data_IF_669917819645
#
_entry.id   IF_669917819645
#
_cell.length_a   1.000
_cell.length_b   1.000
_cell.length_c   1.000
_cell.angle_alpha   90.00
_cell.angle_beta   90.00
_cell.angle_gamma   90.00
#
_symmetry.space_group_name_H-M   'P 1'
#
loop_
_entity.id
_entity.type
_entity.pdbx_description
1 polymer ?
#
# COMPACT_ATOMS: atom_id res chain seq x y z
N UNK A 1 3.76 -20.52 1.69
CA UNK A 1 3.45 -19.96 -0.02
C UNK A 1 4.10 -18.92 -0.40
N UNK A 2 4.84 -18.47 -1.51
CA UNK A 2 5.86 -17.69 -1.64
C UNK A 2 5.24 -16.18 -1.66
N UNK A 3 5.81 -15.63 -0.95
CA UNK A 3 5.57 -13.53 -0.30
C UNK A 3 4.69 -13.36 -1.47
N UNK A 4 5.74 -13.50 -3.02
CA UNK A 4 4.80 -12.70 -3.96
C UNK A 4 3.48 -13.17 -4.58
N UNK A 5 3.58 -14.18 -4.16
CA UNK A 5 1.56 -15.30 -4.40
C UNK A 5 0.94 -14.53 -3.14
N UNK A 6 0.99 -14.32 -2.02
CA UNK A 6 0.37 -13.65 -1.18
C UNK A 6 0.17 -12.28 -1.72
N UNK A 7 1.06 -11.54 -1.35
CA UNK A 7 0.47 -10.16 -2.15
C UNK A 7 -0.52 -9.86 -3.04
N UNK A 8 -0.26 -10.92 -4.24
CA UNK A 8 -1.10 -10.40 -5.61
C UNK A 8 -2.53 -10.74 -5.12
N UNK A 9 -2.28 -12.35 -4.63
CA UNK A 9 -3.69 -12.64 -4.12
C UNK A 9 -4.48 -11.64 -3.52
N UNK A 10 -3.94 -11.40 -2.63
CA UNK A 10 -4.49 -10.15 -1.22
C UNK A 10 -4.65 -8.69 -2.51
N UNK A 11 -4.15 -8.72 -2.71
CA UNK A 11 -4.32 -6.93 -4.18
C UNK A 11 -5.72 -7.52 -4.27
N UNK A 12 -5.51 -8.62 -5.36
CA UNK A 12 -7.38 -8.91 -5.89
C UNK A 12 -8.33 -9.35 -4.59
N UNK A 13 -7.97 -9.58 -3.42
CA UNK A 13 -9.01 -10.09 -2.67
C UNK A 13 -9.42 -8.47 -2.46
N UNK A 14 -8.89 -7.66 -1.93
CA UNK A 14 -9.02 -6.34 -1.66
C UNK A 14 -9.92 -4.75 -2.37
N UNK A 15 -9.71 -5.55 -3.72
CA UNK A 15 -10.65 -4.96 -4.53
C UNK A 15 -9.98 -3.84 -5.18
N UNK A 16 -9.18 -2.85 -4.95
CA UNK A 16 -8.07 -2.04 -4.62
C UNK A 16 -6.84 -1.66 -5.42
N UNK A 17 -6.81 -0.52 -6.26
CA UNK A 17 -5.53 0.07 -6.97
C UNK A 17 -4.31 -0.46 -5.45
N UNK A 18 -3.24 -0.92 -5.41
CA UNK A 18 -2.46 -1.31 -4.87
C UNK A 18 -1.67 0.04 -3.83
N UNK A 19 -1.85 1.12 -4.76
CA UNK A 19 -1.56 2.59 -4.20
C UNK A 19 -2.82 2.86 -3.15
N UNK A 20 -3.64 2.55 -3.27
CA UNK A 20 -4.95 2.95 -2.44
C UNK A 20 -4.73 1.93 -0.90
N UNK A 21 -4.26 0.51 -1.31
CA UNK A 21 -4.17 -0.16 0.29
C UNK A 21 -2.86 -0.12 0.37
N UNK A 22 -2.01 0.67 0.12
CA UNK A 22 -0.80 1.48 0.86
C UNK A 22 -0.95 2.46 1.74
N UNK A 23 -2.21 3.64 1.35
CA UNK A 23 -2.61 4.58 1.93
C UNK A 23 -3.91 4.47 2.67
N UNK A 24 -4.26 3.45 2.59
CA UNK A 24 -5.37 3.41 4.08
C UNK A 24 -5.54 2.02 4.56
N UNK A 25 -5.06 0.88 4.35
CA UNK A 25 -4.96 -0.57 4.94
C UNK A 25 -3.81 -1.33 4.61
N UNK A 26 -2.97 -0.54 4.73
CA UNK A 26 -1.05 -0.94 4.84
C UNK A 26 -1.14 -2.16 5.72
N UNK A 27 -2.08 -1.40 6.80
CA UNK A 27 -1.32 -2.82 8.29
C UNK A 27 -2.25 -3.62 7.97
N UNK A 28 -3.53 -4.27 8.13
CA UNK A 28 -4.31 -5.32 7.85
C UNK A 28 -3.75 -6.04 6.51
N UNK A 29 -3.43 -5.94 5.89
CA UNK A 29 -2.91 -5.48 4.26
C UNK A 29 -1.53 -6.83 4.37
N UNK A 30 -0.33 -6.03 5.26
CA UNK A 30 0.72 -6.34 5.26
C UNK A 30 0.74 -7.61 6.61
N UNK A 31 -0.35 -7.70 7.38
CA UNK A 31 -0.89 -8.55 8.66
C UNK A 31 -1.20 -9.68 7.65
N UNK A 32 -2.43 -9.14 6.96
CA UNK A 32 -3.25 -10.44 6.05
C UNK A 32 -1.91 -11.39 5.11
N UNK A 33 -0.98 -10.42 4.64
CA UNK A 33 0.15 -11.09 3.78
C UNK A 33 1.09 -12.21 4.92
N UNK A 34 1.55 -11.80 5.86
CA UNK A 34 2.20 -12.46 6.27
C UNK A 34 1.72 -13.50 7.38
N UNK A 35 0.55 -13.42 7.78
CA UNK A 35 -0.03 -14.69 7.98
C UNK A 35 -0.64 -15.60 6.56
N UNK A 36 -0.65 -15.41 5.42
CA UNK A 36 -1.20 -15.87 4.72
C UNK A 36 0.38 -16.55 3.97
N UNK A 37 1.24 -16.11 4.00
CA UNK A 37 2.76 -16.38 3.28
C UNK A 37 3.39 -17.66 4.45
N UNK A 38 2.55 -17.42 5.82
CA UNK A 38 3.37 -17.79 6.45
C UNK A 38 4.99 -18.15 7.08
N UNK A 39 5.41 -16.88 7.21
CA UNK A 39 6.52 -15.82 6.84
C UNK A 39 6.60 -14.22 6.78
N UNK A 40 7.77 -13.91 7.24
CA UNK A 40 7.86 -12.37 7.48
C UNK A 40 7.54 -11.84 8.65
N UNK A 41 7.62 -10.32 8.49
CA UNK A 41 7.11 -9.48 9.66
C UNK A 41 6.85 -8.13 9.21
N UNK A 42 5.59 -7.56 9.72
CA UNK A 42 4.92 -6.33 9.53
C UNK A 42 5.96 -5.60 10.48
N UNK A 43 6.83 -4.09 9.83
CA UNK A 43 7.81 -3.29 10.27
C UNK A 43 6.98 -1.85 10.08
N UNK A 44 6.84 -0.90 10.98
CA UNK A 44 6.76 0.54 10.70
C UNK A 44 7.75 1.27 10.30
N UNK A 45 7.75 2.10 8.80
CA UNK A 45 8.80 2.91 8.31
C UNK A 45 9.24 4.07 9.67
N UNK A 46 8.30 4.29 10.52
CA UNK A 46 8.95 5.45 10.99
C UNK A 46 9.19 4.92 12.32
N UNK A 47 9.15 3.57 12.48
CA UNK A 47 10.18 2.33 13.55
C UNK A 47 11.69 2.48 12.89
N UNK A 48 11.72 2.19 11.64
CA UNK A 48 12.62 2.19 10.71
C UNK A 48 13.52 3.38 11.11
N UNK A 49 13.24 4.34 10.37
CA UNK A 49 14.10 5.59 10.66
C UNK A 49 12.90 6.87 10.96
N UNK A 50 12.99 7.44 12.22
CA UNK A 50 11.88 8.60 12.40
C UNK A 50 12.01 9.86 11.85
N UNK A 51 12.83 10.14 10.90
CA UNK A 51 13.29 11.52 10.44
C UNK A 51 12.60 10.91 9.15
N UNK A 52 11.77 9.93 8.62
CA UNK A 52 11.51 9.80 7.32
C UNK A 52 9.66 10.43 7.48
N UNK A 53 9.31 11.29 6.60
CA UNK A 53 8.30 12.13 6.50
C UNK A 53 7.22 11.59 5.28
N UNK A 54 6.95 10.45 5.59
CA UNK A 54 5.18 9.92 5.56
C UNK A 54 4.16 10.07 6.10
N UNK A 55 3.24 10.74 5.33
CA UNK A 55 2.27 11.26 6.71
C UNK A 55 1.55 9.49 6.74
N UNK A 56 1.43 9.86 8.12
CA UNK A 56 0.90 8.84 8.71
C UNK A 56 1.43 7.35 9.13
N UNK A 57 2.97 7.55 8.50
CA UNK A 57 3.68 6.26 8.79
C UNK A 57 2.98 5.27 7.76
N UNK A 58 4.27 4.37 7.30
CA UNK A 58 3.61 2.94 6.09
C UNK A 58 4.01 1.89 6.77
N UNK A 59 3.23 0.70 6.80
CA UNK A 59 3.63 -0.57 7.34
C UNK A 59 3.99 -1.31 5.89
N UNK A 60 4.91 -2.23 6.33
CA UNK A 60 5.73 -2.75 5.01
C UNK A 60 5.72 -4.28 5.81
N UNK A 61 6.50 -5.64 5.08
CA UNK A 61 6.77 -6.29 5.07
C UNK A 61 8.22 -6.72 4.87
N UNK A 62 8.41 -6.90 6.04
CA UNK A 62 10.38 -7.54 5.68
C UNK A 62 10.33 -9.15 5.91
N UNK A 63 10.57 -9.08 4.53
CA UNK A 63 10.83 -10.74 4.54
C UNK A 63 12.54 -11.36 3.50
N UNK A 64 13.41 -11.73 3.94
CA UNK A 64 14.49 -12.33 3.11
C UNK A 64 15.18 -11.05 3.32
N UNK A 65 16.05 -9.89 3.90
CA UNK A 65 16.12 -8.57 4.01
C UNK A 65 15.65 -8.30 2.63
N UNK A 66 14.11 -8.05 2.25
CA UNK A 66 13.78 -7.12 1.84
C UNK A 66 12.37 -7.15 1.99
N UNK A 67 12.10 -5.84 1.74
CA UNK A 67 10.66 -5.06 1.92
C UNK A 67 9.95 -5.08 0.52
N UNK A 68 8.56 -5.33 1.10
CA UNK A 68 7.65 -5.27 0.08
C UNK A 68 6.25 -4.35 1.06
N UNK A 69 5.43 -4.05 0.14
CA UNK A 69 4.43 -3.76 0.28
C UNK A 69 2.98 -4.14 -0.86
N UNK A 70 1.84 -3.34 -1.04
CA UNK A 70 1.29 -3.49 -2.48
C UNK A 70 2.02 -3.29 -3.94
N UNK A 71 2.09 -2.02 -3.80
CA UNK A 71 3.18 -1.57 -5.13
C UNK A 71 4.02 -2.30 -5.71
N UNK A 72 4.77 -3.02 -4.20
CA UNK A 72 6.08 -3.17 -4.72
C UNK A 72 6.26 -5.00 -4.31
N UNK A 73 5.51 -5.87 -5.08
CA UNK A 73 5.03 -7.44 -4.66
C UNK A 73 6.36 -8.09 -4.82
N UNK A 74 7.59 -7.40 -5.36
CA UNK A 74 8.77 -7.86 -6.04
C UNK A 74 9.94 -7.55 -4.54
N UNK A 75 9.51 -6.74 -3.91
CA UNK A 75 10.25 -6.23 -2.75
C UNK A 75 11.82 -5.69 -3.54
N UNK A 76 12.04 -4.54 -2.33
CA UNK A 76 12.66 -4.18 -2.48
C UNK A 76 13.92 -4.50 -1.36
N UNK A 77 15.51 -3.77 -1.71
CA UNK A 77 16.48 -4.22 -0.74
C UNK A 77 16.63 -3.29 0.29
N UNK A 78 16.28 -2.21 0.08
CA UNK A 78 15.95 -0.51 1.31
C UNK A 78 14.51 -0.13 0.94
N UNK A 79 14.24 -0.17 2.06
CA UNK A 79 12.65 0.06 2.27
C UNK A 79 12.46 1.76 1.24
N UNK A 80 13.83 2.96 1.44
CA UNK A 80 13.51 4.06 0.90
C UNK A 80 13.45 3.91 -0.82
N UNK A 81 13.36 2.93 -1.44
CA UNK A 81 13.22 2.37 -2.67
C UNK A 81 11.67 2.06 -2.88
N UNK A 82 10.95 2.06 -2.02
CA UNK A 82 9.39 1.52 -2.59
C UNK A 82 8.64 2.45 -2.87
N UNK A 83 8.18 2.58 -3.90
CA UNK A 83 6.81 3.06 -4.58
C UNK A 83 6.58 4.77 -3.75
N UNK A 84 6.08 4.33 -2.95
CA UNK A 84 4.84 4.95 -1.89
C UNK A 84 6.02 6.30 -1.38
N UNK A 85 7.30 5.81 -1.14
CA UNK A 85 8.03 6.79 -0.24
C UNK A 85 8.79 7.71 -1.05
N UNK A 86 9.33 6.86 -2.71
CA UNK A 86 9.88 7.42 -3.97
C UNK A 86 9.15 8.46 -4.13
N UNK A 87 7.74 8.33 -4.63
CA UNK A 87 6.72 9.13 -5.58
C UNK A 87 5.64 9.77 -4.45
N UNK A 88 6.26 10.30 -2.85
CA UNK A 88 4.97 11.11 -2.36
C UNK A 88 4.19 12.21 -2.89
N UNK A 89 4.82 12.73 -4.38
CA UNK A 89 4.00 13.59 -5.31
C UNK A 89 3.03 13.01 -5.81
N UNK A 90 2.41 11.39 -6.54
CA UNK A 90 1.60 10.72 -6.24
C UNK A 90 0.26 10.85 -5.58
N UNK A 91 0.73 11.23 -4.54
CA UNK A 91 -0.83 11.57 -3.27
C UNK A 91 -1.13 12.63 -3.85
N UNK A 92 -1.03 13.59 -4.19
CA UNK A 92 -1.78 14.30 -4.57
C UNK A 92 -3.00 14.58 -6.26
N UNK A 93 -2.00 13.50 -7.11
CA UNK A 93 -2.27 13.20 -8.33
C UNK A 93 -3.23 12.14 -8.00
N UNK A 94 -2.88 10.68 -7.54
CA UNK A 94 -4.15 10.60 -7.09
C UNK A 94 -5.64 10.80 -6.85
N UNK A 95 -5.26 11.85 -5.76
CA UNK A 95 -6.16 12.59 -4.57
C UNK A 95 -7.20 13.53 -6.16
N UNK A 96 -6.64 13.86 -7.24
CA UNK A 96 -7.30 14.65 -7.77
C UNK A 96 -8.28 13.33 -9.03
N UNK A 97 -7.18 12.55 -9.78
CA UNK A 97 -8.11 11.91 -10.24
C UNK A 97 -9.30 11.19 -9.52
N UNK A 98 -9.10 10.95 -8.66
CA UNK A 98 -10.66 10.05 -7.35
C UNK A 98 -11.58 11.37 -6.92
N UNK A 99 -11.10 12.72 -7.15
CA UNK A 99 -11.68 13.33 -6.76
C UNK A 99 -13.33 13.49 -8.32
N UNK A 100 -12.58 13.65 -8.68
CA UNK A 100 -13.56 13.48 -10.30
C UNK A 100 -13.86 12.54 -10.68
N UNK A 101 -13.92 11.30 -9.90
CA UNK A 101 -14.76 10.52 -10.11
C UNK A 101 -15.64 9.85 -8.85
N UNK A 102 -15.37 10.98 -8.35
CA UNK A 102 -16.14 10.94 -6.63
C UNK A 102 -17.78 12.10 -7.11
N UNK A 103 -17.16 13.04 -7.93
CA UNK A 103 -18.10 13.71 -8.68
C UNK A 103 -19.71 13.95 -9.28
N UNK A 104 -18.92 12.94 -10.37
CA UNK A 104 -19.84 12.70 -11.31
C UNK A 104 -20.63 11.09 -10.77
N UNK A 105 -20.09 10.75 -9.89
CA UNK A 105 -21.16 9.80 -8.68
C UNK A 105 -22.51 10.76 -8.37
N UNK A 106 -22.26 11.93 -8.09
CA UNK A 106 -23.41 12.65 -6.99
C UNK A 106 -24.27 13.40 -7.98
N UNK A 107 -23.89 13.66 -9.27
CA UNK A 107 -25.08 14.70 -10.02
C UNK A 107 -25.86 13.65 -11.50
N UNK A 108 -25.77 12.47 -11.53
CA UNK A 108 -26.53 11.80 -11.20
C UNK A 108 -27.54 11.36 -10.53
N UNK A 109 -27.65 11.43 -9.55
CA UNK A 109 -28.91 11.25 -7.95
C UNK A 109 -30.22 12.53 -7.91
N UNK A 110 -30.28 13.47 -8.85
CA UNK A 110 -31.27 14.30 -8.82
C UNK A 110 -32.08 14.27 -10.21
N UNK A 111 -33.44 13.69 -9.92
CA UNK A 111 -34.47 14.03 -10.55
C UNK A 111 -34.42 13.13 -11.68
N UNK A 112 -35.65 12.36 -11.76
CA UNK A 112 -37.12 12.28 -11.62
C UNK A 112 -37.80 11.14 -10.54
#
# INVERSE_FOLDING_TARGET
MKIYNAIIQLIHKYDKEPYFINCGSCEDFANDVVELAGAGEVVWTDELDPDINIHDGHAVILYNSKYYDAECPRGVCDYRQLPLIINQDKTEYHKAMHQTKSEDKYENARCD
#
